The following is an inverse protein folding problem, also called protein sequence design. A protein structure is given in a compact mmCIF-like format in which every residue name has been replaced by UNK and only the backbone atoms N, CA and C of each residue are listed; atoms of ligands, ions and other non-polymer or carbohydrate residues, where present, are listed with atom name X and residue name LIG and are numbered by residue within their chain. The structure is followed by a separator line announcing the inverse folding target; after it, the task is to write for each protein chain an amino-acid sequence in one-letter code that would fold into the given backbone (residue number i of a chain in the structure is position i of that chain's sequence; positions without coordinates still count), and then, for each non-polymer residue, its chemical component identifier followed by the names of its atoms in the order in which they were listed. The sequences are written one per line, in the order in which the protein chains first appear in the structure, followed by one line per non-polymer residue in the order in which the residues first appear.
data_IF_553069478455
#
_entry.id   IF_553069478455
#
_cell.length_a   1.000
_cell.length_b   1.000
_cell.length_c   1.000
_cell.angle_alpha   90.00
_cell.angle_beta   90.00
_cell.angle_gamma   90.00
#
_symmetry.space_group_name_H-M   'P 1'
#
loop_
_entity.id
_entity.type
_entity.pdbx_description
1 polymer ?
#
# COMPACT_ATOMS: atom_id res chain seq x y z
N UNK A 1 33.56 -35.30 -1.21
CA UNK A 1 32.45 -34.12 -1.62
C UNK A 1 31.48 -33.39 -0.85
N UNK A 2 31.69 -32.14 -0.69
CA UNK A 2 30.42 -31.58 0.01
C UNK A 2 29.29 -31.24 -0.45
N UNK A 3 28.46 -31.50 -0.11
CA UNK A 3 27.16 -31.17 -0.77
C UNK A 3 26.58 -29.43 -0.73
N UNK A 4 26.58 -29.11 -2.03
CA UNK A 4 26.45 -27.35 -1.81
C UNK A 4 24.92 -27.62 -1.30
N UNK A 5 25.05 -27.13 -0.06
CA UNK A 5 23.35 -26.63 0.91
C UNK A 5 22.40 -26.14 -0.30
N UNK A 6 21.61 -26.48 -0.96
CA UNK A 6 20.65 -25.35 -1.48
C UNK A 6 20.03 -24.29 -0.87
N UNK A 7 20.07 -23.30 -1.45
CA UNK A 7 19.59 -21.83 -0.80
C UNK A 7 18.31 -21.88 -0.89
N UNK A 8 17.21 -21.85 -0.04
CA UNK A 8 15.96 -22.06 -0.55
C UNK A 8 15.38 -20.89 -1.74
N UNK A 9 14.92 -21.61 -2.91
CA UNK A 9 14.67 -20.29 -3.71
C UNK A 9 13.21 -19.52 -2.52
N UNK A 10 13.25 -17.99 -2.36
CA UNK A 10 12.71 -17.33 -1.75
C UNK A 10 10.60 -18.28 -2.32
N UNK A 11 9.74 -18.54 -1.83
CA UNK A 11 8.83 -18.96 -2.31
C UNK A 11 8.09 -17.54 -2.54
N UNK A 12 7.33 -17.60 -3.92
CA UNK A 12 6.40 -16.42 -4.92
C UNK A 12 5.25 -16.04 -3.26
N UNK A 13 5.28 -14.91 -3.18
CA UNK A 13 4.34 -14.36 -2.06
C UNK A 13 3.56 -13.27 -2.97
N UNK A 14 1.96 -13.56 -2.41
CA UNK A 14 1.21 -12.40 -3.25
C UNK A 14 1.08 -11.17 -2.49
N UNK A 15 1.36 -10.16 -3.35
CA UNK A 15 1.58 -8.52 -2.85
C UNK A 15 0.79 -7.75 -3.75
N UNK A 16 0.42 -6.59 -3.28
CA UNK A 16 -0.02 -5.35 -3.65
C UNK A 16 0.85 -4.28 -3.46
N UNK A 17 0.87 -3.97 -4.94
CA UNK A 17 1.57 -2.47 -5.14
C UNK A 17 0.66 -1.33 -4.75
N UNK A 18 1.29 -0.48 -4.47
CA UNK A 18 0.14 1.09 -4.41
C UNK A 18 1.07 2.05 -4.90
N UNK A 19 0.69 2.65 -5.53
CA UNK A 19 1.57 3.86 -6.55
C UNK A 19 0.92 5.06 -5.98
N UNK A 20 1.96 5.85 -6.01
CA UNK A 20 1.03 7.35 -5.21
C UNK A 20 1.14 8.09 -6.81
N UNK A 21 0.17 8.83 -6.57
CA UNK A 21 -0.15 10.20 -7.16
C UNK A 21 -0.13 10.33 -8.54
N UNK A 22 -0.47 8.70 -9.13
CA UNK A 22 -0.75 8.38 -10.45
C UNK A 22 -2.08 9.01 -11.04
N UNK A 23 -2.51 9.19 -12.08
CA UNK A 23 -4.05 9.67 -12.66
C UNK A 23 -4.56 10.83 -12.23
N UNK A 24 -4.01 11.15 -11.30
CA UNK A 24 -4.27 12.71 -10.54
C UNK A 24 -4.41 13.92 -11.28
N UNK A 25 -5.50 14.48 -12.08
CA UNK A 25 -5.37 15.68 -12.24
C UNK A 25 -4.65 15.27 -14.10
N UNK A 26 -4.07 16.01 -14.39
CA UNK A 26 -3.34 16.09 -15.94
C UNK A 26 -1.93 15.21 -15.69
N UNK A 27 -1.32 14.82 -14.65
CA UNK A 27 -0.07 14.30 -14.34
C UNK A 27 0.09 12.85 -13.96
N UNK A 28 1.03 12.06 -14.47
CA UNK A 28 1.23 10.90 -14.21
C UNK A 28 0.40 9.97 -14.82
N UNK A 29 0.35 10.11 -16.00
CA UNK A 29 -0.72 9.74 -16.87
C UNK A 29 0.01 7.85 -16.55
N UNK A 30 -0.94 7.01 -15.96
CA UNK A 30 -0.71 5.84 -16.26
C UNK A 30 -1.94 4.56 -16.21
N UNK A 31 -1.99 3.93 -17.78
CA UNK A 31 -2.99 3.22 -17.68
C UNK A 31 -3.10 1.73 -17.08
N UNK A 32 -3.96 1.42 -16.82
CA UNK A 32 -3.71 0.21 -15.95
C UNK A 32 -3.66 -0.88 -16.84
N UNK A 33 -3.80 -1.42 -18.24
CA UNK A 33 -3.31 -2.42 -18.83
C UNK A 33 -1.85 -1.91 -18.85
N UNK A 34 -1.25 -1.07 -19.19
CA UNK A 34 0.78 -0.67 -19.25
C UNK A 34 0.60 -0.90 -17.75
N UNK A 35 0.18 -0.57 -16.85
CA UNK A 35 0.78 -1.28 -15.62
C UNK A 35 0.58 -2.86 -15.01
N UNK A 36 -0.33 -3.36 -15.87
CA UNK A 36 -0.68 -5.02 -15.94
C UNK A 36 0.89 -5.74 -16.56
N UNK A 37 1.11 -5.17 -17.80
CA UNK A 37 2.30 -5.48 -18.84
C UNK A 37 3.52 -5.37 -18.24
N UNK A 38 3.45 -3.75 -17.36
CA UNK A 38 4.92 -3.85 -17.37
C UNK A 38 5.34 -4.59 -15.70
N UNK A 39 4.21 -5.17 -15.10
CA UNK A 39 4.45 -5.87 -13.66
C UNK A 39 5.04 -7.23 -14.37
N UNK A 40 4.40 -7.81 -15.31
CA UNK A 40 4.58 -9.16 -16.10
C UNK A 40 5.73 -9.22 -16.52
N UNK A 41 6.04 -8.18 -17.86
CA UNK A 41 7.99 -7.52 -17.60
C UNK A 41 8.50 -7.79 -17.01
N UNK A 42 8.50 -7.54 -15.61
CA UNK A 42 9.67 -7.88 -14.51
C UNK A 42 9.79 -9.47 -13.90
N UNK A 43 8.82 -10.02 -15.22
CA UNK A 43 8.62 -11.40 -14.56
C UNK A 43 7.70 -11.61 -13.29
N UNK A 44 5.97 -10.91 -12.79
CA UNK A 44 5.68 -11.04 -11.77
C UNK A 44 4.12 -12.02 -12.71
N UNK A 45 3.71 -12.83 -11.56
CA UNK A 45 2.30 -13.60 -12.48
C UNK A 45 1.06 -13.16 -11.55
N UNK A 46 0.73 -13.53 -12.00
CA UNK A 46 -1.08 -13.43 -12.15
C UNK A 46 -1.63 -11.89 -11.68
N UNK A 47 -1.03 -10.69 -12.59
CA UNK A 47 -1.11 -9.57 -12.05
C UNK A 47 -2.84 -9.03 -12.52
N UNK A 48 -3.22 -8.37 -11.70
CA UNK A 48 -4.64 -8.31 -11.26
C UNK A 48 -4.67 -6.55 -11.17
N UNK A 49 -5.11 -5.85 -11.57
CA UNK A 49 -5.33 -4.31 -11.55
C UNK A 49 -6.70 -4.09 -10.88
N UNK A 50 -6.77 -2.84 -9.67
CA UNK A 50 -8.07 -2.60 -9.10
C UNK A 50 -8.27 -0.90 -9.14
N UNK A 51 -9.43 -0.14 -9.81
CA UNK A 51 -9.63 0.96 -10.37
C UNK A 51 -8.18 1.75 -10.90
N UNK A 52 -8.35 3.03 -11.22
CA UNK A 52 -6.58 3.57 -12.01
C UNK A 52 -6.09 4.92 -10.78
N UNK A 53 -6.76 4.34 -9.44
CA UNK A 53 -5.51 4.94 -8.88
C UNK A 53 -3.91 4.44 -8.24
N UNK A 54 -3.97 3.58 -9.08
CA UNK A 54 -2.88 2.56 -8.97
C UNK A 54 -2.35 1.58 -7.95
N UNK A 55 -3.63 0.71 -7.95
CA UNK A 55 -3.32 -0.52 -7.19
C UNK A 55 -3.65 -1.99 -7.82
N UNK A 56 -2.05 -2.52 -7.87
CA UNK A 56 -2.11 -3.94 -8.33
C UNK A 56 -1.67 -5.16 -7.48
N UNK A 57 -2.39 -5.63 -7.74
CA UNK A 57 -2.30 -7.49 -6.63
C UNK A 57 -0.94 -8.71 -7.92
N UNK A 58 -0.38 -9.21 -7.30
CA UNK A 58 0.47 -9.87 -8.06
C UNK A 58 1.35 -11.11 -7.27
N UNK A 59 1.96 -11.78 -7.97
CA UNK A 59 3.10 -13.03 -7.32
C UNK A 59 4.42 -12.43 -7.65
N UNK A 60 4.77 -12.54 -6.87
CA UNK A 60 6.12 -12.47 -7.23
C UNK A 60 7.17 -13.24 -6.07
N UNK A 61 8.73 -14.09 -6.44
CA UNK A 61 9.35 -14.57 -5.47
C UNK A 61 10.24 -12.91 -5.26
N UNK A 62 10.27 -12.30 -5.37
CA UNK A 62 11.21 -10.75 -4.58
C UNK A 62 10.14 -10.29 -3.39
N UNK A 63 11.20 -9.78 -2.28
CA UNK A 63 10.46 -9.31 -1.14
C UNK A 63 9.72 -7.97 -1.60
N UNK A 64 8.67 -7.45 -0.67
CA UNK A 64 8.20 -6.36 -0.91
C UNK A 64 9.02 -5.11 -1.11
N UNK A 65 10.09 -4.62 0.12
CA UNK A 65 10.93 -3.86 -0.90
C UNK A 65 11.71 -3.78 -2.34
N UNK A 66 12.09 -4.86 -2.48
CA UNK A 66 12.79 -5.10 -3.81
C UNK A 66 11.84 -4.94 -5.19
N UNK A 67 10.60 -5.59 -4.91
CA UNK A 67 9.41 -5.20 -5.84
C UNK A 67 9.32 -3.78 -6.27
N UNK A 68 8.79 -3.29 -4.83
CA UNK A 68 8.85 -1.50 -4.99
C UNK A 68 9.02 -0.59 -5.99
N UNK A 69 11.05 -1.01 -5.74
CA UNK A 69 11.82 -0.95 -6.27
C UNK A 69 11.99 -1.15 -7.85
N UNK A 70 11.72 -2.17 -8.17
CA UNK A 70 11.65 -2.59 -9.82
C UNK A 70 11.13 -2.14 -10.06
N UNK A 71 9.55 -1.62 -9.47
CA UNK A 71 8.25 -2.07 -10.17
C UNK A 71 8.68 0.27 -10.35
N UNK A 72 9.35 0.73 -9.56
CA UNK A 72 9.93 2.82 -9.54
C UNK A 72 10.32 2.62 -10.81
N UNK A 73 11.78 1.54 -10.76
CA UNK A 73 12.61 1.97 -11.87
C UNK A 73 11.85 1.56 -13.35
N UNK A 74 11.06 0.24 -13.35
CA UNK A 74 10.40 0.57 -15.04
C UNK A 74 9.22 1.21 -15.08
N UNK A 75 8.80 1.99 -14.05
CA UNK A 75 7.96 2.70 -14.34
C UNK A 75 8.28 4.64 -15.07
N UNK A 76 9.66 4.20 -14.25
CA UNK A 76 10.56 5.49 -14.86
C UNK A 76 10.97 4.83 -16.03
N UNK A 77 11.64 4.41 -16.48
CA UNK A 77 12.44 3.89 -17.63
C UNK A 77 11.74 3.49 -18.51
N UNK A 78 10.29 2.71 -18.63
CA UNK A 78 9.34 2.12 -19.63
C UNK A 78 8.52 3.33 -19.59
N UNK A 79 7.95 4.30 -18.73
CA UNK A 79 6.82 4.91 -19.27
C UNK A 79 7.14 6.90 -18.91
N UNK A 80 8.34 6.77 -18.24
CA UNK A 80 8.72 8.13 -18.11
C UNK A 80 8.09 8.94 -16.98
N UNK A 81 7.16 7.68 -16.20
CA UNK A 81 6.85 8.49 -15.29
C UNK A 81 7.60 8.09 -14.04
N UNK A 82 7.87 9.20 -12.94
CA UNK A 82 8.25 8.90 -11.96
C UNK A 82 6.87 8.87 -10.45
N UNK A 83 6.83 7.51 -10.35
CA UNK A 83 5.44 7.59 -9.22
C UNK A 83 6.82 6.72 -7.98
N UNK A 84 6.47 7.24 -6.77
CA UNK A 84 6.44 6.51 -5.35
C UNK A 84 5.93 5.30 -5.17
N UNK A 85 5.83 3.94 -4.65
CA UNK A 85 5.74 2.67 -5.00
C UNK A 85 5.69 2.26 -3.61
N UNK A 86 4.50 1.79 -2.62
CA UNK A 86 4.41 1.09 -1.67
C UNK A 86 3.92 -0.49 -1.82
N UNK A 87 4.90 -1.26 -1.53
CA UNK A 87 4.35 -2.93 -1.76
C UNK A 87 4.29 -3.67 -0.37
N UNK A 88 3.10 -4.26 -0.31
CA UNK A 88 2.77 -5.34 0.68
C UNK A 88 2.44 -6.39 0.38
N UNK A 89 2.79 -7.30 1.15
CA UNK A 89 2.48 -8.69 0.84
C UNK A 89 1.22 -9.25 1.38
N UNK A 90 0.10 -10.03 1.12
CA UNK A 90 -0.96 -10.34 1.62
C UNK A 90 -1.20 -10.41 2.99
N UNK A 91 -0.30 -10.83 3.63
CA UNK A 91 -0.06 -10.70 5.39
C UNK A 91 -0.37 -9.78 5.90
N UNK A 92 0.55 -8.81 5.51
CA UNK A 92 0.49 -7.37 6.04
C UNK A 92 -0.61 -6.62 5.82
N UNK A 93 -0.93 -6.82 4.75
CA UNK A 93 -2.12 -6.12 4.14
C UNK A 93 -3.15 -6.30 5.10
N UNK A 94 -3.66 -7.80 5.59
CA UNK A 94 -4.51 -8.53 6.45
C UNK A 94 -4.02 -7.71 7.84
N UNK A 95 -3.04 -8.02 8.00
CA UNK A 95 -2.57 -7.03 9.78
C UNK A 95 -2.88 -5.88 10.08
N UNK A 96 -2.92 -5.06 8.37
CA UNK A 96 -2.91 -3.49 8.46
C UNK A 96 -4.63 -3.66 8.85
N UNK A 97 -5.54 -4.65 8.37
CA UNK A 97 -7.00 -4.30 8.33
C UNK A 97 -7.56 -4.98 10.13
N UNK A 98 -6.77 -5.82 10.08
CA UNK A 98 -7.14 -6.60 11.56
C UNK A 98 -6.67 -5.46 12.36
N UNK A 99 -5.85 -4.96 12.54
CA UNK A 99 -5.09 -3.78 13.56
C UNK A 99 -5.62 -2.62 13.72
N UNK A 100 -6.75 -2.50 13.25
CA UNK A 100 -7.13 -0.99 12.73
C UNK A 100 -7.50 -0.38 14.32
N UNK A 101 -6.89 0.38 14.74
CA UNK A 101 -7.22 1.72 15.66
C UNK A 101 -8.75 2.31 16.03
N UNK A 102 -9.03 2.78 14.84
CA UNK A 102 -9.96 3.16 14.85
C UNK A 102 -11.41 2.45 14.20
N UNK A 103 -11.64 1.35 14.39
CA UNK A 103 -12.73 0.26 13.58
C UNK A 103 -13.94 0.47 14.62
N UNK A 104 -13.93 0.89 15.67
CA UNK A 104 -14.97 1.42 16.63
C UNK A 104 -16.00 2.75 16.42
N UNK A 105 -15.09 4.13 15.97
CA UNK A 105 -15.59 4.98 15.12
C UNK A 105 -15.83 4.99 13.61
N UNK A 106 -14.83 4.42 13.15
CA UNK A 106 -15.13 4.67 11.63
C UNK A 106 -16.32 4.07 11.10
N UNK A 107 -17.20 4.52 10.90
CA UNK A 107 -18.83 4.00 10.30
C UNK A 107 -18.97 4.44 8.53
N UNK A 108 -17.95 4.83 7.91
CA UNK A 108 -17.97 4.92 6.81
C UNK A 108 -16.86 4.89 5.80
N UNK A 109 -16.68 3.16 5.52
CA UNK A 109 -15.20 2.93 4.88
C UNK A 109 -15.20 4.04 3.50
N UNK A 110 -15.87 4.99 2.82
CA UNK A 110 -15.14 5.49 1.77
C UNK A 110 -14.47 6.91 2.38
N UNK A 111 -14.90 7.40 4.43
CA UNK A 111 -14.07 8.68 4.72
C UNK A 111 -13.12 7.84 5.70
N UNK A 112 -13.14 6.67 5.70
CA UNK A 112 -12.01 6.17 6.61
C UNK A 112 -10.76 5.88 5.80
N UNK A 113 -9.71 6.05 6.23
CA UNK A 113 -8.43 6.03 4.80
C UNK A 113 -6.98 5.27 5.80
N UNK A 114 -6.24 4.57 4.92
CA UNK A 114 -4.92 4.26 5.63
C UNK A 114 -4.12 4.65 4.86
N UNK A 115 -2.96 5.17 5.19
CA UNK A 115 -1.52 5.02 4.75
C UNK A 115 -0.89 4.36 4.77
N UNK A 116 -0.25 3.69 3.89
CA UNK A 116 1.09 2.83 3.90
C UNK A 116 1.99 3.54 3.60
N UNK A 117 3.08 3.45 4.53
CA UNK A 117 3.75 4.05 5.09
C UNK A 117 5.65 3.20 4.54
N UNK A 118 6.56 4.00 4.06
CA UNK A 118 7.51 2.89 3.13
C UNK A 118 8.56 2.61 4.33
N UNK A 119 8.64 3.32 5.64
CA UNK A 119 8.89 3.08 6.59
C UNK A 119 8.30 3.39 7.84
N UNK A 120 8.56 2.88 9.04
CA UNK A 120 7.95 3.57 10.08
C UNK A 120 8.72 4.61 10.33
N UNK A 121 7.70 5.97 10.62
CA UNK A 121 8.03 7.17 10.99
C UNK A 121 9.95 6.87 11.87
N UNK A 122 10.90 7.65 12.08
CA UNK A 122 11.81 7.86 13.30
C UNK A 122 11.66 8.25 14.92
N UNK A 123 11.88 8.65 15.35
CA UNK A 123 11.79 9.09 16.84
C UNK A 123 11.01 10.72 17.04
N UNK A 124 11.80 11.17 15.71
CA UNK A 124 11.86 12.99 15.61
C UNK A 124 10.57 13.33 15.07
N UNK A 125 10.59 12.33 13.98
CA UNK A 125 9.08 12.67 13.32
C UNK A 125 7.80 12.23 14.24
N UNK A 126 8.09 11.27 15.01
CA UNK A 126 7.01 10.26 16.34
C UNK A 126 6.60 11.55 17.29
N UNK A 127 7.76 12.50 17.65
CA UNK A 127 7.51 13.19 18.80
C UNK A 127 6.37 14.68 18.33
N UNK A 128 6.31 14.64 16.69
CA UNK A 128 6.46 16.07 16.08
C UNK A 128 4.71 15.46 16.25
N UNK A 129 4.39 14.01 16.07
CA UNK A 129 2.95 13.81 15.87
C UNK A 129 1.76 13.59 17.29
N UNK A 130 2.35 13.57 18.59
CA UNK A 130 1.88 14.07 19.96
C UNK A 130 0.60 15.02 19.32
N UNK A 131 0.88 15.96 19.43
CA UNK A 131 -0.41 16.85 19.23
C UNK A 131 -1.29 16.81 18.23
N UNK A 132 -1.00 16.13 17.22
CA UNK A 132 -2.56 15.21 16.08
C UNK A 132 -2.49 14.15 16.61
N UNK A 133 -1.99 12.85 17.39
CA UNK A 133 -2.74 11.78 17.75
C UNK A 133 -3.43 11.67 19.34
N UNK A 134 -3.26 12.86 19.73
CA UNK A 134 -4.06 12.71 21.31
C UNK A 134 -5.42 13.17 21.11
N UNK A 135 -6.32 13.34 22.33
CA UNK A 135 -7.95 13.49 21.95
C UNK A 135 -8.01 14.83 21.64
N UNK A 136 -8.37 15.16 20.43
CA UNK A 136 -8.69 16.23 19.51
C UNK A 136 -9.99 16.72 20.12
N UNK A 137 -10.26 17.98 20.22
CA UNK A 137 -11.77 18.65 19.76
C UNK A 137 -12.42 18.54 18.34
N UNK A 138 -11.24 18.12 17.73
CA UNK A 138 -11.68 17.90 16.14
C UNK A 138 -12.42 16.44 15.91
N UNK A 139 -13.12 16.57 15.19
CA UNK A 139 -14.03 15.46 14.55
C UNK A 139 -13.39 14.39 14.24
N UNK A 140 -11.94 15.01 13.04
CA UNK A 140 -11.11 14.13 12.43
C UNK A 140 -10.71 13.09 13.77
N UNK A 141 -10.32 12.09 13.23
CA UNK A 141 -9.24 11.31 13.96
C UNK A 141 -7.84 10.66 13.15
N UNK A 142 -7.17 10.87 14.00
CA UNK A 142 -5.87 10.32 13.32
C UNK A 142 -4.96 9.32 14.11
N UNK A 143 -3.98 8.07 14.03
CA UNK A 143 -3.87 7.33 14.96
C UNK A 143 -2.18 6.32 13.33
N UNK A 144 -1.49 6.32 14.26
CA UNK A 144 -0.12 5.53 13.81
C UNK A 144 0.31 4.08 14.70
N UNK A 145 0.13 3.13 13.99
CA UNK A 145 0.83 2.00 13.99
C UNK A 145 2.00 1.59 13.39
N UNK A 146 3.23 1.26 13.47
CA UNK A 146 4.40 0.52 12.62
C UNK A 146 4.36 1.61 11.57
N UNK A 147 3.69 0.96 10.49
CA UNK A 147 4.32 2.00 8.99
C UNK A 147 2.89 1.56 8.14
N UNK A 148 1.72 2.47 9.20
CA UNK A 148 0.16 2.61 8.80
C UNK A 148 -0.05 3.91 9.55
N UNK A 149 -0.68 5.09 8.69
CA UNK A 149 -1.63 5.96 9.41
C UNK A 149 -2.62 5.69 8.95
N UNK A 150 -3.64 5.72 10.33
CA UNK A 150 -5.14 5.40 10.29
C UNK A 150 -5.86 7.30 9.83
N UNK A 151 -6.68 7.32 9.21
CA UNK A 151 -7.34 8.59 9.71
C UNK A 151 -9.10 8.20 9.27
N UNK A 152 -9.90 8.70 10.06
CA UNK A 152 -11.35 9.00 10.24
C UNK A 152 -11.35 10.38 10.15
N UNK A 153 -12.67 10.60 9.06
CA UNK A 153 -12.92 12.00 8.73
C UNK A 153 -14.33 12.13 8.37
N UNK A 154 -15.18 11.96 9.66
CA UNK A 154 -16.72 11.81 9.69
C UNK A 154 -17.04 13.09 8.47
N UNK A 155 -16.50 13.90 8.26
CA UNK A 155 -17.26 15.09 7.87
C UNK A 155 -16.69 15.08 6.34
N UNK A 156 -16.16 14.16 5.89
CA UNK A 156 -15.86 13.77 4.55
C UNK A 156 -14.57 13.89 4.12
N UNK A 157 -13.47 13.20 3.65
CA UNK A 157 -12.13 13.77 3.38
C UNK A 157 -11.85 14.67 2.74
N UNK A 158 -12.42 15.39 1.79
CA UNK A 158 -12.35 16.81 1.27
C UNK A 158 -12.05 17.76 2.24
N UNK A 159 -12.74 17.89 3.77
CA UNK A 159 -13.35 18.75 4.39
C UNK A 159 -12.21 18.38 5.77
N UNK A 160 -11.65 17.13 5.77
CA UNK A 160 -10.47 16.96 6.85
C UNK A 160 -9.58 17.97 7.30
N UNK A 161 -9.26 17.43 8.21
CA UNK A 161 -7.68 19.03 8.30
C UNK A 161 -6.76 17.65 8.01
N UNK A 162 -6.89 16.44 8.74
CA UNK A 162 -5.99 15.27 8.54
C UNK A 162 -5.59 15.28 7.04
N UNK A 163 -6.92 15.10 6.22
CA UNK A 163 -6.37 14.81 4.69
C UNK A 163 -6.02 15.64 4.23
N UNK A 164 -5.64 17.02 4.70
CA UNK A 164 -5.02 17.79 3.70
C UNK A 164 -3.50 18.10 4.30
N UNK A 165 -2.95 17.43 5.30
CA UNK A 165 -1.83 17.25 5.54
C UNK A 165 -0.75 16.38 4.70
N UNK A 166 0.42 16.97 4.58
CA UNK A 166 1.41 16.60 3.92
C UNK A 166 2.55 15.62 5.05
N UNK A 167 1.56 14.51 4.60
CA UNK A 167 2.40 13.57 5.55
C UNK A 167 3.85 12.46 5.27
N UNK A 168 3.88 13.13 4.07
CA UNK A 168 5.79 12.89 3.49
C UNK A 168 6.34 13.36 4.41
N UNK A 169 6.11 14.66 3.96
CA UNK A 169 6.86 15.93 5.19
C UNK A 169 6.58 15.08 6.66
N UNK A 170 5.63 15.18 7.00
CA UNK A 170 5.31 15.03 8.53
C UNK A 170 6.25 13.90 9.63
N UNK A 171 5.91 13.02 8.13
CA UNK A 171 6.63 11.34 8.85
C UNK A 171 7.90 10.98 8.14
N UNK A 172 8.44 12.11 7.22
CA UNK A 172 10.01 12.04 6.75
C UNK A 172 9.84 10.90 5.64
N UNK A 173 8.60 10.00 5.42
CA UNK A 173 8.58 8.83 4.62
C UNK A 173 7.31 9.05 3.59
N UNK A 174 7.35 8.42 2.60
CA UNK A 174 6.69 8.26 1.55
C UNK A 174 5.39 7.59 1.68
N UNK A 175 4.35 8.08 2.40
CA UNK A 175 3.19 7.84 2.46
C UNK A 175 2.20 7.69 1.31
N UNK A 176 1.27 6.17 1.09
CA UNK A 176 0.13 6.50 -0.18
C UNK A 176 -1.01 6.08 0.87
N UNK A 177 -1.57 7.05 0.97
CA UNK A 177 -2.90 6.46 1.08
C UNK A 177 -3.99 5.97 0.33
N UNK A 178 -5.00 4.89 0.68
CA UNK A 178 -6.15 4.37 0.50
C UNK A 178 -7.65 4.70 1.34
N UNK A 179 -8.58 4.67 0.77
CA UNK A 179 -10.13 4.43 1.60
C UNK A 179 -9.91 3.13 1.75
N UNK A 180 -10.88 2.84 3.16
CA UNK A 180 -10.73 1.65 3.84
C UNK A 180 -11.96 0.77 2.40
N UNK A 181 -12.47 0.94 1.90
CA UNK A 181 -13.00 0.35 0.91
C UNK A 181 -12.07 -0.61 -0.26
N UNK A 182 -11.12 0.68 -1.06
CA UNK A 182 -10.04 0.13 -1.35
C UNK A 182 -9.30 -0.97 -0.72
N UNK A 183 -8.81 -0.76 0.60
CA UNK A 183 -8.02 -1.98 1.55
C UNK A 183 -8.61 -3.14 1.42
N UNK A 184 -9.83 -3.00 1.89
CA UNK A 184 -10.38 -4.45 2.25
C UNK A 184 -10.66 -5.09 0.53
N UNK A 185 -10.68 -4.39 -0.18
CA UNK A 185 -11.08 -5.13 -1.56
C UNK A 185 -10.27 -5.65 -1.97
N UNK A 186 -8.82 -4.64 -1.94
CA UNK A 186 -7.36 -5.60 -2.16
C UNK A 186 -6.76 -6.87 -1.39
N UNK A 187 -7.30 -6.62 -0.11
CA UNK A 187 -7.24 -7.87 0.49
C UNK A 187 -8.08 -8.63 -0.19
N UNK A 188 -9.35 -8.89 -0.56
CA UNK A 188 -10.24 -10.00 -1.20
C UNK A 188 -9.37 -10.31 -2.44
N UNK A 189 -9.25 -9.54 -2.96
CA UNK A 189 -8.07 -9.68 -4.85
C UNK A 189 -6.44 -10.83 -4.74
N UNK A 190 -6.11 -10.18 -3.38
CA UNK A 190 -5.13 -11.04 -3.01
C UNK A 190 -5.32 -12.23 -1.96
N UNK A 191 -6.72 -13.03 -1.83
CA UNK A 191 -6.79 -13.97 -1.25
C UNK A 191 -7.15 -14.97 -2.40
N UNK A 192 -7.64 -14.52 -3.11
CA UNK A 192 -8.56 -15.52 -4.26
C UNK A 192 -7.42 -16.48 -5.16
N UNK A 193 -5.72 -15.60 -5.06
CA UNK A 193 -4.65 -16.35 -5.83
C UNK A 193 -4.44 -17.65 -4.41
N UNK A 194 -4.22 -17.52 -3.04
CA UNK A 194 -3.34 -17.87 -2.03
C UNK A 194 -4.83 -19.56 -2.28
N UNK A 195 -6.16 -19.51 -2.05
CA UNK A 195 -6.83 -20.12 -2.14
C UNK A 195 -6.90 -21.01 -3.73
N UNK A 196 -6.24 -20.80 -4.55
CA UNK A 196 -5.96 -21.19 -6.01
C UNK A 196 -4.90 -22.17 -6.09
N UNK A 197 -3.85 -21.32 -5.58
CA UNK A 197 -2.10 -22.16 -5.19
C UNK A 197 -3.01 -23.58 -4.44
N UNK A 198 -3.97 -23.48 -3.10
CA UNK A 198 -3.58 -24.56 -2.19
C UNK A 198 -4.47 -25.74 -2.72
N UNK A 199 -5.12 -25.98 -3.93
CA UNK A 199 -5.92 -26.52 -4.50
C UNK A 199 -5.23 -27.83 -5.68
N UNK A 200 -3.99 -27.01 -5.97
CA UNK A 200 -2.79 -28.03 -7.08
C UNK A 200 -1.93 -27.80 -6.24
N UNK A 201 -1.16 -28.92 -4.99
CA UNK A 201 0.01 -29.23 -4.80
C UNK A 201 0.73 -29.96 -6.09
N UNK A 202 1.88 -29.80 -5.89
CA UNK A 202 2.99 -29.88 -7.55
C UNK A 202 3.05 -31.95 -7.21
#
# INVERSE_FOLDING_TARGET
MKDAGSVPTPQPVRQVALLRGINVGRNKRVSMALLRRLLADLGYADVVTYLQSGNAVFTSASGPASAAQAIEQALAGGLGVESKVVVRSHAELVAAVDGDPLKEVATDPSRHLVGFLSAAPDAEHRETLVDLVGPQPDPDQCRIIGNHLYLWCPDGVLRSSFAKVDWNKRLGVTTTMRNWNTVTKLVDLSREYVEAASRYPA
#
